data_IF_593703047164
#
_entry.id   IF_593703047164
#
_cell.length_a   1.000
_cell.length_b   1.000
_cell.length_c   1.000
_cell.angle_alpha   90.00
_cell.angle_beta   90.00
_cell.angle_gamma   90.00
#
_symmetry.space_group_name_H-M   'P 1'
#
loop_
_entity.id
_entity.type
_entity.pdbx_description
1 polymer ?
#
# COMPACT_ATOMS: atom_id res chain seq x y z
N UNK A 1 0.83 -1.23 -23.32
CA UNK A 1 0.51 -3.03 -23.20
C UNK A 1 -0.28 -3.61 -23.50
N UNK A 2 -1.23 -4.47 -24.08
CA UNK A 2 -2.16 -5.00 -23.69
C UNK A 2 -2.39 -6.44 -23.54
N UNK A 3 -2.42 -6.68 -21.70
CA UNK A 3 -1.71 -7.85 -21.53
C UNK A 3 -3.16 -8.86 -21.72
N UNK A 4 -2.63 -10.02 -22.35
CA UNK A 4 -3.86 -10.96 -22.83
C UNK A 4 -4.15 -11.66 -22.01
N UNK A 5 -5.24 -12.52 -21.72
CA UNK A 5 -5.65 -12.88 -20.92
C UNK A 5 -7.17 -13.92 -21.44
N UNK A 6 -6.49 -15.53 -20.52
CA UNK A 6 -7.42 -16.34 -21.03
C UNK A 6 -8.81 -15.98 -20.66
N UNK A 7 -9.80 -17.57 -20.60
CA UNK A 7 -10.97 -17.17 -19.82
C UNK A 7 -11.59 -17.13 -19.10
N UNK A 8 -10.69 -17.57 -17.71
CA UNK A 8 -10.53 -17.55 -16.51
C UNK A 8 -10.31 -16.03 -16.61
N UNK A 9 -9.91 -15.07 -16.74
CA UNK A 9 -9.12 -14.01 -16.78
C UNK A 9 -7.68 -13.76 -16.23
N UNK A 10 -6.94 -14.61 -16.30
CA UNK A 10 -5.31 -15.10 -16.08
C UNK A 10 -4.77 -14.52 -16.90
N UNK A 11 -3.52 -13.90 -16.60
CA UNK A 11 -2.36 -13.55 -17.58
C UNK A 11 -2.26 -14.56 -18.44
N UNK A 12 -1.90 -14.63 -19.89
CA UNK A 12 -1.59 -15.76 -20.23
C UNK A 12 0.24 -16.01 -19.98
N UNK A 13 0.86 -16.78 -20.05
CA UNK A 13 2.05 -16.87 -20.17
C UNK A 13 2.75 -17.13 -18.70
N UNK A 14 1.66 -16.63 -17.52
CA UNK A 14 1.79 -16.55 -16.02
C UNK A 14 1.71 -17.94 -15.70
N UNK A 15 2.52 -18.32 -14.93
CA UNK A 15 2.52 -19.61 -14.15
C UNK A 15 1.88 -19.51 -12.50
N UNK A 16 0.83 -19.31 -12.09
CA UNK A 16 0.18 -19.32 -11.44
C UNK A 16 0.15 -20.59 -10.05
N UNK A 17 0.24 -20.21 -8.96
CA UNK A 17 0.61 -21.00 -8.09
C UNK A 17 -0.87 -21.19 -6.78
N UNK A 18 -1.66 -22.46 -6.66
CA UNK A 18 -2.93 -22.10 -6.02
C UNK A 18 -2.97 -23.15 -4.74
N UNK A 19 -3.88 -22.45 -3.93
CA UNK A 19 -4.24 -23.14 -2.39
C UNK A 19 -4.87 -24.84 -2.93
N UNK A 20 -4.77 -25.60 -1.43
CA UNK A 20 -5.87 -26.58 -2.09
C UNK A 20 -7.03 -26.43 -2.25
N UNK A 21 -8.35 -25.15 -1.59
CA UNK A 21 -9.24 -25.09 -2.24
C UNK A 21 -9.50 -24.42 -3.89
N UNK A 22 -8.22 -24.80 -4.51
CA UNK A 22 -7.88 -24.06 -6.10
C UNK A 22 -8.11 -22.67 -5.86
N UNK A 23 -7.95 -21.72 -4.96
CA UNK A 23 -7.86 -19.83 -4.65
C UNK A 23 -6.40 -20.15 -5.17
N UNK A 24 -6.12 -18.83 -5.73
CA UNK A 24 -4.64 -18.32 -5.90
C UNK A 24 -4.01 -18.25 -4.59
N UNK A 25 -2.79 -18.78 -5.06
CA UNK A 25 -2.05 -18.50 -3.78
C UNK A 25 -1.32 -17.55 -3.87
N UNK A 26 -1.89 -16.14 -3.52
CA UNK A 26 -0.87 -14.26 -3.96
C UNK A 26 0.71 -14.59 -3.42
N UNK A 27 0.75 -15.10 -2.25
CA UNK A 27 1.74 -15.47 -1.25
C UNK A 27 2.72 -16.08 -2.12
N UNK A 28 2.55 -16.94 -2.52
CA UNK A 28 3.35 -17.47 -3.56
C UNK A 28 4.15 -17.22 -5.03
N UNK A 29 3.26 -15.91 -4.98
CA UNK A 29 3.10 -15.34 -6.30
C UNK A 29 4.27 -14.12 -6.20
N UNK A 30 4.80 -13.86 -5.38
CA UNK A 30 5.52 -12.71 -4.81
C UNK A 30 6.93 -13.38 -4.92
N UNK A 31 7.65 -13.08 -6.11
CA UNK A 31 9.51 -12.84 -6.64
C UNK A 31 10.09 -12.56 -4.98
N UNK A 32 11.02 -13.44 -4.86
CA UNK A 32 11.98 -12.93 -3.60
C UNK A 32 12.54 -11.68 -3.89
N UNK A 33 12.98 -11.19 -5.11
CA UNK A 33 13.40 -9.64 -5.35
C UNK A 33 12.63 -8.45 -4.96
N UNK A 34 11.01 -9.32 -4.49
CA UNK A 34 10.28 -8.05 -4.02
C UNK A 34 10.21 -7.57 -2.84
N UNK A 35 11.30 -9.22 -1.91
CA UNK A 35 10.82 -9.20 -0.66
C UNK A 35 12.14 -9.04 0.13
N UNK A 36 12.12 -8.39 1.43
CA UNK A 36 13.68 -8.41 2.01
C UNK A 36 13.45 -8.51 3.64
N UNK A 37 14.19 -8.38 4.53
CA UNK A 37 14.21 -9.02 5.65
C UNK A 37 13.32 -7.60 6.97
N UNK A 38 12.92 -7.97 7.35
CA UNK A 38 12.05 -6.31 8.31
C UNK A 38 13.14 -6.37 9.30
N UNK A 39 14.02 -5.04 9.04
CA UNK A 39 15.06 -4.71 9.95
C UNK A 39 14.23 -4.34 11.39
N UNK A 40 13.77 -3.74 11.42
CA UNK A 40 12.92 -3.47 12.49
C UNK A 40 12.34 -4.52 13.67
N UNK A 41 11.44 -5.82 13.29
CA UNK A 41 11.65 -7.09 13.65
C UNK A 41 12.62 -7.48 14.36
N UNK A 42 14.15 -7.69 13.77
CA UNK A 42 15.44 -8.76 13.96
C UNK A 42 15.92 -7.10 14.73
N UNK A 43 15.62 -5.90 14.98
CA UNK A 43 16.61 -5.16 15.77
C UNK A 43 15.75 -5.27 17.09
N UNK A 44 14.41 -5.31 17.33
CA UNK A 44 13.59 -5.38 18.09
C UNK A 44 14.15 -6.50 19.15
N UNK A 45 14.46 -7.43 18.55
CA UNK A 45 14.64 -9.34 19.16
C UNK A 45 15.62 -9.56 19.77
N UNK A 46 16.95 -8.11 19.37
CA UNK A 46 18.00 -8.31 19.05
C UNK A 46 19.20 -10.01 18.47
N UNK A 47 18.15 -9.91 17.31
CA UNK A 47 18.66 -10.71 16.35
C UNK A 47 19.43 -10.66 15.40
N UNK A 48 20.57 -10.98 14.56
CA UNK A 48 21.36 -10.82 13.63
C UNK A 48 20.25 -10.37 12.04
N UNK A 49 20.69 -9.88 11.58
CA UNK A 49 19.91 -9.38 10.10
C UNK A 49 20.06 -10.89 9.07
N UNK A 50 19.67 -11.36 8.39
CA UNK A 50 19.47 -12.10 7.91
C UNK A 50 19.96 -11.69 6.52
N UNK A 51 20.59 -12.62 5.62
CA UNK A 51 21.43 -11.77 4.41
C UNK A 51 20.01 -12.21 3.30
N UNK A 52 19.78 -13.86 3.45
CA UNK A 52 18.34 -13.97 2.83
C UNK A 52 17.04 -13.56 2.97
N UNK A 53 16.28 -13.75 2.16
CA UNK A 53 14.72 -13.81 2.68
C UNK A 53 14.47 -15.61 2.57
N UNK A 54 15.00 -16.74 2.67
CA UNK A 54 14.71 -17.93 2.66
C UNK A 54 14.53 -18.42 3.95
N UNK A 55 13.30 -19.00 4.10
CA UNK A 55 12.85 -19.89 5.37
C UNK A 55 12.38 -18.39 6.44
N UNK A 56 12.31 -17.48 6.46
CA UNK A 56 11.88 -16.19 6.79
C UNK A 56 9.97 -16.29 7.02
N UNK A 57 9.47 -16.28 8.35
CA UNK A 57 7.98 -15.70 7.82
C UNK A 57 7.52 -14.70 7.66
N UNK A 58 6.26 -14.51 7.44
CA UNK A 58 6.05 -13.26 6.83
C UNK A 58 5.67 -11.88 7.79
N UNK A 59 5.99 -11.76 8.91
CA UNK A 59 5.75 -11.15 10.03
C UNK A 59 7.83 -10.49 9.99
N UNK A 60 8.80 -11.75 9.82
CA UNK A 60 10.00 -11.45 9.54
C UNK A 60 10.63 -10.24 7.66
N UNK A 61 9.30 -10.21 6.84
CA UNK A 61 9.59 -9.70 5.86
C UNK A 61 8.80 -8.53 5.45
N UNK A 62 9.21 -7.82 4.62
CA UNK A 62 8.91 -6.54 3.88
C UNK A 62 8.30 -6.86 2.73
N UNK A 63 7.12 -6.31 2.25
CA UNK A 63 7.33 -6.29 0.24
C UNK A 63 7.46 -5.15 0.23
N UNK A 64 8.03 -4.95 -1.43
CA UNK A 64 8.73 -3.70 -1.53
C UNK A 64 7.17 -3.11 -2.41
N UNK A 65 7.03 -1.87 -2.95
CA UNK A 65 6.02 -1.40 -3.69
C UNK A 65 6.02 -2.08 -5.17
N UNK A 66 7.09 -2.02 -5.57
CA UNK A 66 7.12 -3.00 -6.51
C UNK A 66 6.58 -4.19 -7.11
N UNK A 67 6.24 -5.29 -5.94
CA UNK A 67 6.08 -6.62 -5.58
C UNK A 67 4.33 -6.24 -5.38
N UNK A 68 3.85 -5.54 -5.14
CA UNK A 68 2.34 -4.98 -4.77
C UNK A 68 1.77 -4.68 -6.34
N UNK A 69 2.60 -3.91 -6.66
CA UNK A 69 2.56 -3.60 -8.41
C UNK A 69 2.25 -4.88 -9.84
N UNK A 70 3.39 -5.69 -8.75
CA UNK A 70 2.74 -6.93 -9.53
C UNK A 70 2.41 -7.60 -9.52
N UNK A 71 1.82 -8.12 -8.15
CA UNK A 71 0.42 -8.69 -7.67
C UNK A 71 -1.06 -8.01 -7.86
N UNK A 72 -0.90 -6.21 -8.17
CA UNK A 72 -1.98 -5.55 -8.83
C UNK A 72 -2.48 -6.01 -10.69
N UNK A 73 -0.74 -5.92 -11.06
CA UNK A 73 -0.94 -6.56 -12.29
C UNK A 73 -0.93 -8.23 -12.81
N UNK A 74 -1.18 -8.95 -11.72
CA UNK A 74 -1.52 -10.22 -11.81
C UNK A 74 -2.83 -10.11 -11.56
N UNK A 75 -3.46 -9.85 -10.68
CA UNK A 75 -4.95 -10.00 -10.27
C UNK A 75 -5.76 -9.95 -11.35
N UNK A 76 -5.29 -7.99 -11.74
CA UNK A 76 -5.98 -7.70 -12.73
C UNK A 76 -6.96 -6.37 -12.10
N UNK A 77 -6.82 -5.38 -12.38
CA UNK A 77 -8.32 -4.26 -12.46
C UNK A 77 -8.52 -3.46 -13.68
N UNK A 78 -9.51 -2.85 -13.55
CA UNK A 78 -10.09 -2.11 -14.72
C UNK A 78 -9.68 -0.63 -14.43
N UNK A 79 -9.46 -0.31 -13.01
CA UNK A 79 -9.14 0.87 -12.35
C UNK A 79 -8.48 1.26 -11.65
N UNK A 80 -7.90 2.56 -11.05
CA UNK A 80 -7.51 2.92 -9.31
C UNK A 80 -7.56 4.58 -9.53
N UNK A 81 -8.12 4.90 -8.28
CA UNK A 81 -8.47 6.16 -8.41
C UNK A 81 -7.93 6.55 -6.65
N UNK A 82 -7.72 7.69 -6.55
CA UNK A 82 -7.57 8.04 -5.21
C UNK A 82 -8.22 9.57 -4.58
N UNK A 83 -9.02 9.11 -3.55
CA UNK A 83 -9.44 10.40 -2.35
C UNK A 83 -8.47 11.36 -1.91
N UNK A 84 -8.22 12.39 -1.91
CA UNK A 84 -7.44 13.20 -0.62
C UNK A 84 -8.38 13.52 -0.11
N UNK A 85 -8.12 13.23 1.54
CA UNK A 85 -9.36 13.11 2.38
C UNK A 85 -8.68 13.95 3.36
N UNK A 86 -7.66 14.53 3.87
CA UNK A 86 -6.56 15.67 4.32
C UNK A 86 -5.48 15.98 3.12
N UNK A 87 -5.10 17.46 3.30
CA UNK A 87 -3.67 17.58 2.76
C UNK A 87 -3.50 18.69 3.35
N UNK A 88 -2.46 18.78 4.50
CA UNK A 88 -2.16 19.91 5.31
C UNK A 88 -0.38 19.65 4.86
N UNK A 89 0.17 21.02 5.11
CA UNK A 89 1.71 20.89 4.95
C UNK A 89 2.83 19.83 5.97
N UNK A 90 1.65 19.01 6.96
CA UNK A 90 2.73 18.45 8.15
C UNK A 90 1.85 16.94 7.77
N UNK A 91 0.44 16.84 7.38
CA UNK A 91 -0.43 15.67 7.19
C UNK A 91 -1.00 15.26 5.91
N UNK A 92 -0.82 14.39 5.44
CA UNK A 92 -1.84 13.99 4.16
C UNK A 92 -2.37 12.39 4.51
N UNK A 93 -3.49 13.00 4.31
CA UNK A 93 -4.28 11.25 3.93
C UNK A 93 -5.18 11.14 2.58
N UNK A 94 -4.77 9.97 2.47
CA UNK A 94 -5.11 9.51 1.32
C UNK A 94 -5.87 8.06 0.98
N UNK A 95 -7.24 8.62 0.55
CA UNK A 95 -7.71 6.43 0.36
C UNK A 95 -7.75 6.42 -0.95
N UNK A 96 -7.27 5.16 -1.36
CA UNK A 96 -6.72 4.54 -3.13
C UNK A 96 -8.22 3.85 -2.61
N UNK A 97 -8.81 3.47 -3.78
CA UNK A 97 -9.69 2.82 -4.28
C UNK A 97 -9.39 1.94 -5.51
N UNK A 98 -9.82 0.61 -5.69
CA UNK A 98 -9.41 -0.11 -7.07
C UNK A 98 -10.44 -1.04 -7.06
N UNK A 99 -10.71 -0.88 -8.51
CA UNK A 99 -12.11 -1.56 -9.58
C UNK A 99 -11.08 -2.78 -9.71
N UNK A 100 -11.18 -4.02 -9.43
CA UNK A 100 -10.77 -4.97 -9.72
C UNK A 100 -11.47 -5.83 -10.65
N UNK A 101 -10.59 -6.43 -11.79
CA UNK A 101 -11.61 -7.47 -12.17
C UNK A 101 -12.45 -8.62 -11.86
N UNK A 102 -13.76 -8.90 -12.50
CA UNK A 102 -14.72 -9.87 -11.91
C UNK A 102 -13.79 -10.99 -11.30
N UNK A 103 -14.09 -11.90 -9.94
CA UNK A 103 -13.49 -12.83 -9.32
C UNK A 103 -12.95 -13.92 -10.46
N UNK A 104 -11.71 -14.23 -11.41
CA UNK A 104 -12.04 -15.89 -11.87
C UNK A 104 -10.76 -17.12 -11.06
N UNK A 105 -10.94 -16.74 -10.07
CA UNK A 105 -10.38 -18.05 -9.40
C UNK A 105 -11.09 -19.00 -9.01
N UNK A 106 -12.68 -18.82 -8.87
CA UNK A 106 -13.09 -20.19 -9.05
C UNK A 106 -13.91 -19.85 -10.06
N UNK A 107 -13.80 -20.68 -11.38
CA UNK A 107 -14.67 -20.73 -12.92
C UNK A 107 -15.44 -21.82 -12.45
N UNK A 108 -15.45 -22.80 -11.89
CA UNK A 108 -16.51 -23.57 -11.86
C UNK A 108 -18.05 -23.30 -10.43
N UNK A 109 -17.35 -21.80 -9.75
CA UNK A 109 -18.83 -21.37 -9.03
C UNK A 109 -19.92 -20.48 -10.47
N UNK A 110 -20.26 -21.33 -10.75
CA UNK A 110 -21.22 -20.55 -11.51
C UNK A 110 -22.91 -20.30 -10.89
N UNK A 111 -22.12 -19.90 -9.38
CA UNK A 111 -23.51 -19.20 -8.33
C UNK A 111 -23.46 -17.60 -8.51
N UNK A 112 -23.57 -17.39 -9.52
CA UNK A 112 -24.11 -15.71 -9.47
C UNK A 112 -23.03 -14.73 -9.17
N UNK A 113 -21.92 -15.26 -10.44
CA UNK A 113 -21.23 -13.90 -10.94
C UNK A 113 -22.25 -12.78 -11.20
N UNK A 114 -22.03 -11.92 -10.47
CA UNK A 114 -22.71 -10.58 -10.95
C UNK A 114 -21.37 -9.72 -11.67
N UNK A 115 -22.01 -9.89 -12.74
CA UNK A 115 -20.86 -9.24 -13.70
C UNK A 115 -20.22 -7.88 -13.81
N UNK A 116 -19.89 -7.27 -12.68
CA UNK A 116 -19.50 -5.92 -11.73
C UNK A 116 -18.17 -6.34 -11.32
N UNK A 117 -17.11 -5.05 -11.36
CA UNK A 117 -16.34 -4.95 -10.83
C UNK A 117 -16.49 -4.88 -9.40
N UNK A 118 -14.95 -5.67 -8.88
CA UNK A 118 -15.06 -5.66 -7.37
C UNK A 118 -14.19 -4.41 -6.65
N UNK A 119 -14.72 -3.93 -5.98
CA UNK A 119 -14.77 -2.32 -5.55
C UNK A 119 -13.94 -2.80 -4.27
N UNK A 120 -12.66 -1.91 -3.98
CA UNK A 120 -12.25 -2.35 -2.50
C UNK A 120 -11.40 -1.07 -2.53
N UNK A 121 -11.75 -0.70 -1.18
CA UNK A 121 -11.21 0.78 -0.84
C UNK A 121 -10.33 0.78 0.59
N UNK A 122 -8.94 1.30 0.40
CA UNK A 122 -8.45 1.23 1.49
C UNK A 122 -7.75 2.94 2.06
N UNK A 123 -7.09 3.04 3.33
CA UNK A 123 -7.09 4.82 3.87
C UNK A 123 -5.33 4.61 4.23
N UNK A 124 -4.44 5.46 3.75
CA UNK A 124 -3.32 5.44 4.73
C UNK A 124 -3.11 7.16 4.97
N UNK A 125 -2.16 7.46 5.45
CA UNK A 125 -1.51 8.60 5.57
C UNK A 125 -0.17 8.59 5.87
N UNK A 126 0.12 10.15 5.18
CA UNK A 126 1.66 10.47 5.45
C UNK A 126 1.83 11.84 6.09
N UNK A 127 2.44 11.45 7.59
CA UNK A 127 3.08 13.23 8.24
C UNK A 127 4.36 13.36 8.55
N UNK A 128 4.68 14.28 8.70
CA UNK A 128 5.78 14.68 9.15
C UNK A 128 6.86 13.82 10.08
N UNK A 129 6.05 13.36 10.71
CA UNK A 129 6.32 12.59 12.26
C UNK A 129 6.17 10.88 11.75
N UNK A 130 6.17 10.12 11.11
CA UNK A 130 5.78 9.57 10.34
C UNK A 130 6.49 8.86 8.99
N UNK A 131 7.70 9.74 8.69
CA UNK A 131 8.26 10.01 7.58
C UNK A 131 9.43 9.83 7.53
N UNK A 132 10.84 9.64 6.69
CA UNK A 132 11.72 10.18 6.63
C UNK A 132 12.07 11.90 6.16
N UNK A 133 12.74 12.39 6.92
CA UNK A 133 13.14 13.84 6.55
C UNK A 133 13.23 13.94 4.91
N UNK A 134 13.88 13.12 4.59
CA UNK A 134 13.64 13.33 2.79
C UNK A 134 11.93 13.84 2.12
N UNK A 135 11.55 12.26 2.56
CA UNK A 135 9.90 11.90 2.43
C UNK A 135 9.09 13.14 2.93
N UNK A 136 9.61 13.89 3.77
CA UNK A 136 8.46 15.46 4.19
C UNK A 136 8.06 16.16 2.99
N UNK A 137 9.04 15.70 2.11
CA UNK A 137 8.61 17.05 1.10
C UNK A 137 7.59 16.66 -0.34
N UNK A 138 7.42 15.29 -0.03
CA UNK A 138 6.11 14.37 -0.76
C UNK A 138 5.32 13.53 -0.03
N UNK A 139 4.98 14.45 1.03
CA UNK A 139 3.44 13.62 1.76
C UNK A 139 2.84 13.00 1.07
N UNK A 140 1.88 13.66 -0.17
CA UNK A 140 0.77 13.39 -0.62
C UNK A 140 1.22 12.18 -1.23
N UNK A 141 3.05 11.72 -2.54
CA UNK A 141 2.91 11.06 -2.86
C UNK A 141 3.37 8.96 -1.86
N UNK A 142 3.82 9.78 -0.59
CA UNK A 142 3.97 8.41 0.43
C UNK A 142 2.52 8.62 1.11
N UNK A 143 1.50 9.32 0.91
CA UNK A 143 0.63 8.78 1.71
C UNK A 143 -0.69 7.67 0.49
N UNK A 144 -0.12 8.66 -0.97
CA UNK A 144 -1.27 7.76 -2.11
C UNK A 144 -0.48 6.47 -2.20
N UNK A 145 1.43 6.48 -2.06
CA UNK A 145 1.67 5.14 -2.28
C UNK A 145 1.33 4.34 -1.06
N UNK A 146 1.77 3.87 0.26
CA UNK A 146 0.77 3.40 1.39
C UNK A 146 -0.46 3.18 1.28
N UNK A 147 -1.79 4.10 0.82
CA UNK A 147 -3.00 3.76 0.42
C UNK A 147 -3.16 2.53 -0.48
N UNK A 148 -2.29 2.54 -1.86
CA UNK A 148 -2.16 1.71 -2.83
C UNK A 148 -1.63 0.17 -2.12
N UNK A 149 -0.96 -0.01 -1.66
CA UNK A 149 -0.61 -0.90 -0.98
C UNK A 149 -1.09 -2.04 0.07
N UNK A 150 -1.86 -0.95 1.11
CA UNK A 150 -2.84 -1.80 1.81
C UNK A 150 -3.79 -2.04 1.13
N UNK A 151 -4.44 -0.89 0.20
CA UNK A 151 -5.83 -1.92 -1.03
C UNK A 151 -5.28 -3.28 -1.24
N UNK A 152 -3.71 -3.04 -2.16
CA UNK A 152 -3.47 -4.22 -2.82
C UNK A 152 -3.79 -5.81 -1.60
N UNK A 153 -2.84 -5.71 -0.60
CA UNK A 153 -2.34 -6.35 0.21
C UNK A 153 -3.82 -6.81 0.83
N UNK A 154 -4.43 -5.84 1.54
CA UNK A 154 -5.49 -6.22 2.32
C UNK A 154 -6.88 -7.15 1.47
N UNK A 155 -6.70 -6.91 0.08
CA UNK A 155 -7.56 -7.57 -0.89
C UNK A 155 -7.27 -8.47 -1.30
N UNK A 156 -6.13 -9.03 -1.28
CA UNK A 156 -4.83 -10.13 -1.69
C UNK A 156 -4.99 -11.15 -0.47
N UNK A 157 -4.90 -10.30 0.74
CA UNK A 157 -4.56 -11.11 1.99
C UNK A 157 -3.51 -11.43 2.27
N UNK A 158 -2.70 -10.96 1.52
CA UNK A 158 -1.08 -10.87 1.54
C UNK A 158 -0.85 -10.05 3.08
N UNK A 159 -0.04 -10.67 3.93
CA UNK A 159 -0.10 -10.73 5.31
C UNK A 159 1.58 -10.00 5.64
N UNK A 160 2.25 -9.85 4.98
CA UNK A 160 3.54 -8.91 4.93
C UNK A 160 3.27 -7.92 4.44
N UNK A 161 3.85 -7.46 5.94
CA UNK A 161 3.68 -5.46 5.60
C UNK A 161 4.08 -4.76 4.38
N UNK A 162 3.33 -3.98 3.57
CA UNK A 162 4.60 -3.38 2.66
C UNK A 162 5.52 -2.57 3.29
N UNK A 163 6.92 -2.33 2.74
CA UNK A 163 7.80 -1.47 3.07
C UNK A 163 7.59 0.29 2.49
N UNK A 164 6.58 0.55 2.35
CA UNK A 164 5.59 1.87 2.35
C UNK A 164 5.28 2.41 3.43
N UNK A 165 4.77 1.09 4.13
CA UNK A 165 3.82 0.90 5.39
C UNK A 165 4.50 0.98 6.56
N UNK A 166 5.66 0.84 6.59
CA UNK A 166 7.02 1.40 8.08
C UNK A 166 7.07 2.53 8.09
N UNK A 167 6.92 3.29 9.35
CA UNK A 167 7.20 4.04 10.28
C UNK A 167 8.78 4.44 9.94
N UNK A 168 9.30 5.66 8.85
CA UNK A 168 10.43 5.47 8.49
C UNK A 168 11.10 6.44 9.30
N UNK A 169 10.57 7.10 10.58
CA UNK A 169 11.27 8.77 11.06
C UNK A 169 12.17 7.54 11.80
N UNK A 170 13.25 7.18 11.30
CA UNK A 170 14.10 7.56 12.51
C UNK A 170 14.99 8.09 12.73
N UNK A 171 14.73 8.37 14.34
CA UNK A 171 15.48 8.83 15.28
C UNK A 171 15.13 10.25 15.53
N UNK A 172 14.37 11.01 15.25
CA UNK A 172 14.20 11.91 15.37
C UNK A 172 13.05 12.30 16.49
N UNK A 173 13.02 12.56 17.86
CA UNK A 173 12.37 12.46 18.42
C UNK A 173 10.82 13.34 18.05
N UNK A 174 9.86 13.32 18.73
CA UNK A 174 8.84 14.25 18.39
C UNK A 174 9.03 15.71 17.92
N UNK A 175 8.92 16.14 17.29
CA UNK A 175 9.19 17.55 17.33
C UNK A 175 7.98 18.39 17.95
N UNK A 176 8.61 18.81 19.11
CA UNK A 176 7.51 19.34 19.99
C UNK A 176 7.19 21.05 19.41
N UNK A 177 5.86 20.65 18.91
CA UNK A 177 5.11 21.75 18.33
C UNK A 177 4.95 22.59 19.49
N UNK A 178 5.54 23.51 19.35
CA UNK A 178 5.36 24.48 20.78
C UNK A 178 4.24 25.26 20.35
N UNK A 179 3.60 25.39 21.12
CA UNK A 179 2.08 25.93 20.83
C UNK A 179 1.97 27.71 20.90
N UNK A 180 3.18 27.73 20.30
CA UNK A 180 3.28 29.22 20.67
C UNK A 180 3.29 30.02 19.03
N UNK A 181 2.19 30.08 18.19
CA UNK A 181 2.38 30.91 17.28
C UNK A 181 0.37 31.11 17.03
N UNK A 182 -0.31 31.71 18.06
CA UNK A 182 -1.68 32.18 18.03
C UNK A 182 -1.80 33.30 17.62
N UNK A 183 -0.58 34.41 17.66
CA UNK A 183 -0.60 35.76 17.35
C UNK A 183 -0.52 35.82 15.68
N UNK A 184 0.04 35.63 14.92
CA UNK A 184 0.79 35.76 13.64
C UNK A 184 -0.19 36.04 12.43
N UNK A 185 -1.63 35.95 12.69
CA UNK A 185 -2.59 35.98 12.07
C UNK A 185 -3.47 37.02 12.55
N UNK A 186 -2.77 38.20 12.38
CA UNK A 186 -4.11 39.14 13.00
C UNK A 186 -4.97 39.60 11.51
N UNK A 187 -6.09 39.54 11.93
CA UNK A 187 -7.28 39.80 10.82
C UNK A 187 -6.80 41.01 10.20
N UNK A 188 -6.81 40.72 8.86
CA UNK A 188 -6.52 41.90 7.77
C UNK A 188 -8.31 42.60 7.85
N UNK A 189 -7.99 43.71 8.40
CA UNK A 189 -9.31 44.46 8.20
C UNK A 189 -9.30 45.67 6.82
N UNK A 190 -10.00 44.55 6.16
CA UNK A 190 -10.41 45.18 4.92
C UNK A 190 -11.44 46.59 5.75
N UNK A 191 -10.80 48.35 5.82
CA UNK A 191 -11.87 48.71 5.62
C UNK A 191 -12.15 49.51 4.36
N UNK A 192 -13.62 48.92 4.40
CA UNK A 192 -14.66 49.64 2.69
C UNK A 192 -14.82 51.08 3.72
N UNK A 193 -14.08 52.06 2.99
CA UNK A 193 -14.40 53.43 2.94
C UNK A 193 -15.29 53.63 1.83
N UNK A 194 -16.54 54.33 2.30
CA UNK A 194 -17.32 54.99 1.43
C UNK A 194 -16.75 55.64 0.13
#
# INVERSE_FOLDING_TARGET
MTYKRNAAGLLEGVKYEYNEDSSINWRAMIAPEHLYPNKGWFEMRNQPMPHSVEGLEDNQLLIKLSGIKELARLRGFRSIHYDVIKCELDHVAVKCGIDWLPNFENPEHDAGFTSGDVHFEDIANATINNTSSFAQKFLETIAANRAFVRCVRNFLNIHIVGADEIDSSNGTSPVKIQADNKDKFAPINILMQK
#
